data_IF_235470055162
#
_entry.id   IF_235470055162
#
_cell.length_a   1.000
_cell.length_b   1.000
_cell.length_c   1.000
_cell.angle_alpha   90.00
_cell.angle_beta   90.00
_cell.angle_gamma   90.00
#
_symmetry.space_group_name_H-M   'P 1'
#
loop_
_entity.id
_entity.type
_entity.pdbx_description
1 polymer ?
#
# COMPACT_ATOMS: atom_id res chain seq x y z
N UNK A 1 22.08 -18.31 1.06
CA UNK A 1 21.64 -17.20 0.17
C UNK A 1 21.37 -15.91 0.81
N UNK A 2 21.73 -15.06 0.68
CA UNK A 2 21.67 -13.36 0.91
C UNK A 2 20.06 -13.42 0.78
N UNK A 3 19.47 -13.26 1.70
CA UNK A 3 17.85 -12.57 1.98
C UNK A 3 18.00 -11.15 1.08
N UNK A 4 16.98 -11.32 0.13
CA UNK A 4 16.67 -9.49 -0.43
C UNK A 4 15.06 -9.21 0.10
N UNK A 5 15.30 -7.91 0.11
CA UNK A 5 13.69 -7.07 0.36
C UNK A 5 13.41 -6.71 -1.31
N UNK A 6 11.91 -7.05 -1.35
CA UNK A 6 11.62 -7.08 -3.11
C UNK A 6 9.82 -6.07 -2.48
N UNK A 7 9.83 -5.06 -2.97
CA UNK A 7 8.50 -4.01 -3.12
C UNK A 7 8.04 -4.10 -4.30
N UNK A 8 6.94 -4.31 -4.32
CA UNK A 8 5.72 -4.19 -5.63
C UNK A 8 4.76 -3.13 -5.26
N UNK A 9 4.83 -2.28 -6.37
CA UNK A 9 3.31 -1.26 -6.16
C UNK A 9 2.43 -2.58 -6.70
N UNK A 10 0.74 -1.98 -6.24
CA UNK A 10 -0.26 -2.72 -6.34
C UNK A 10 -0.93 -2.87 -7.87
N UNK A 11 -1.61 -1.66 -8.40
CA UNK A 11 -2.35 -1.23 -9.50
C UNK A 11 -1.47 -1.00 -10.34
N UNK A 12 -1.26 -1.54 -11.57
CA UNK A 12 -0.74 -1.88 -13.20
C UNK A 12 0.03 -2.87 -12.44
N UNK A 13 0.94 -3.42 -11.58
CA UNK A 13 2.06 -3.68 -11.33
C UNK A 13 1.76 -5.28 -11.04
N UNK A 14 0.75 -5.10 -9.71
CA UNK A 14 0.62 -7.04 -9.36
C UNK A 14 -1.15 -7.04 -9.14
N UNK A 15 -1.70 -6.01 -9.65
CA UNK A 15 -3.43 -5.96 -9.71
C UNK A 15 -3.44 -5.46 -11.22
N UNK A 16 -4.08 -6.14 -11.92
CA UNK A 16 -4.44 -6.04 -13.40
C UNK A 16 -6.50 -4.99 -12.97
N UNK A 17 -6.19 -4.48 -13.92
CA UNK A 17 -7.55 -3.51 -14.38
C UNK A 17 -8.13 -3.99 -15.13
N UNK A 18 -9.60 -4.12 -15.43
CA UNK A 18 -10.30 -3.53 -14.37
C UNK A 18 -10.81 -4.42 -13.53
N UNK A 19 -10.38 -5.59 -12.63
CA UNK A 19 -10.71 -6.65 -11.93
C UNK A 19 -10.33 -6.17 -11.08
N UNK A 20 -8.56 -5.83 -10.81
CA UNK A 20 -7.94 -5.40 -9.65
C UNK A 20 -7.83 -6.71 -8.95
N UNK A 21 -7.48 -7.82 -9.49
CA UNK A 21 -6.93 -8.97 -9.04
C UNK A 21 -5.58 -9.00 -9.38
N UNK A 22 -4.75 -10.02 -8.52
CA UNK A 22 -3.20 -10.69 -9.00
C UNK A 22 -3.60 -11.88 -9.99
N UNK A 23 -3.20 -11.76 -11.14
CA UNK A 23 -2.75 -12.96 -12.18
C UNK A 23 -2.29 -13.93 -11.42
N UNK A 24 -2.43 -14.95 -11.50
CA UNK A 24 -1.79 -16.78 -11.36
C UNK A 24 -0.21 -16.78 -11.33
N UNK A 25 0.13 -16.13 -12.48
CA UNK A 25 1.46 -16.31 -12.63
C UNK A 25 2.20 -14.42 -11.64
N UNK A 26 1.61 -14.09 -11.74
CA UNK A 26 2.07 -12.54 -10.02
C UNK A 26 1.97 -13.74 -8.96
N UNK A 27 1.33 -14.44 -8.65
CA UNK A 27 0.65 -15.03 -7.45
C UNK A 27 2.02 -15.96 -7.38
N UNK A 28 2.51 -17.19 -8.09
CA UNK A 28 3.17 -17.74 -7.93
C UNK A 28 4.59 -17.11 -8.11
N UNK A 29 4.68 -16.42 -8.42
CA UNK A 29 6.26 -15.25 -8.14
C UNK A 29 6.41 -14.74 -7.26
N UNK A 30 5.63 -13.92 -6.24
CA UNK A 30 5.52 -13.60 -5.10
C UNK A 30 5.67 -14.70 -3.67
N UNK A 31 4.64 -16.09 -4.14
CA UNK A 31 5.08 -17.49 -3.46
C UNK A 31 6.59 -17.52 -3.27
N UNK A 32 6.94 -17.99 -5.02
CA UNK A 32 8.06 -18.41 -4.80
C UNK A 32 9.00 -17.40 -4.39
N UNK A 33 9.34 -16.38 -4.14
CA UNK A 33 10.46 -15.67 -3.90
C UNK A 33 10.60 -15.56 -2.29
N UNK A 34 9.31 -15.80 -1.79
CA UNK A 34 8.77 -16.06 -0.07
C UNK A 34 9.82 -17.95 0.38
N UNK A 35 9.04 -18.42 -0.71
CA UNK A 35 9.76 -19.40 -0.73
C UNK A 35 11.47 -20.02 -0.46
N UNK A 36 11.81 -18.98 -1.22
CA UNK A 36 13.00 -19.08 -1.61
C UNK A 36 14.18 -18.32 -0.10
N UNK A 37 12.90 -17.69 0.76
CA UNK A 37 13.69 -16.91 1.65
C UNK A 37 14.17 -15.59 2.08
N UNK A 38 13.40 -14.96 0.46
CA UNK A 38 13.15 -13.28 0.34
C UNK A 38 11.57 -12.58 1.26
N UNK A 39 12.06 -11.44 1.77
CA UNK A 39 10.95 -10.86 1.98
C UNK A 39 10.30 -10.01 0.82
N UNK A 40 8.99 -10.02 0.84
CA UNK A 40 8.13 -9.29 -0.12
C UNK A 40 6.86 -8.70 0.76
N UNK A 41 7.12 -7.42 0.29
CA UNK A 41 6.30 -6.59 0.85
C UNK A 41 5.26 -5.78 -0.15
N UNK A 42 4.34 -5.04 0.03
CA UNK A 42 4.04 -3.95 -0.86
C UNK A 42 4.11 -2.65 -0.65
N UNK A 43 4.09 -1.90 -1.76
CA UNK A 43 4.54 -0.53 -1.31
C UNK A 43 3.46 0.27 -2.44
N UNK A 44 2.41 1.15 -1.47
CA UNK A 44 1.36 1.61 -2.04
C UNK A 44 0.50 2.88 -2.10
N UNK A 45 0.16 3.84 -3.01
CA UNK A 45 -0.38 5.18 -2.38
C UNK A 45 -1.82 4.91 -1.82
N UNK A 46 -2.15 3.21 -1.87
CA UNK A 46 -3.40 3.10 -1.43
C UNK A 46 -3.90 2.82 0.33
N UNK A 47 -4.74 3.87 0.63
CA UNK A 47 -4.51 3.20 1.94
C UNK A 47 -4.76 2.23 3.12
N UNK A 48 -4.29 2.80 4.16
CA UNK A 48 -4.01 1.49 5.15
C UNK A 48 -5.03 0.22 4.71
N UNK A 49 -6.09 0.74 4.87
CA UNK A 49 -7.48 -0.70 4.94
C UNK A 49 -7.11 -1.70 3.42
N UNK A 50 -7.27 -0.83 2.66
CA UNK A 50 -6.90 -1.42 1.05
C UNK A 50 -5.90 -2.44 0.78
N UNK A 51 -4.64 -1.58 1.51
CA UNK A 51 -3.58 -2.65 1.41
C UNK A 51 -4.01 -3.35 1.90
N UNK A 52 -4.08 -3.48 2.95
CA UNK A 52 -4.07 -4.72 4.12
C UNK A 52 -5.03 -5.90 3.29
N UNK A 53 -6.57 -5.54 2.67
CA UNK A 53 -6.95 -6.59 2.25
C UNK A 53 -6.73 -6.70 1.09
N UNK A 54 -5.81 -6.27 0.32
CA UNK A 54 -4.53 -6.55 -0.90
C UNK A 54 -3.61 -7.33 -0.31
N UNK A 55 -2.85 -7.17 0.37
CA UNK A 55 -1.81 -7.98 1.42
C UNK A 55 -2.43 -9.73 1.76
N UNK A 56 -3.21 -9.12 2.55
CA UNK A 56 -4.22 -10.73 2.86
C UNK A 56 -4.33 -11.51 1.62
N UNK A 57 -5.34 -11.33 0.58
CA UNK A 57 -5.41 -11.60 -0.80
C UNK A 57 -3.80 -12.31 -1.09
N UNK A 58 -3.20 -11.55 -1.38
CA UNK A 58 -1.62 -11.70 -1.42
C UNK A 58 -0.98 -13.23 -1.09
N UNK A 59 -1.25 -13.59 0.15
CA UNK A 59 -0.13 -13.87 1.54
C UNK A 59 0.82 -12.88 1.84
N UNK A 60 0.45 -12.10 2.20
CA UNK A 60 1.79 -10.94 2.42
C UNK A 60 1.13 -10.49 4.24
N UNK A 61 2.35 -9.83 4.55
CA UNK A 61 2.45 -9.61 5.70
C UNK A 61 3.06 -8.42 6.09
N UNK A 62 3.77 -7.87 5.00
CA UNK A 62 4.35 -6.75 5.04
C UNK A 62 3.70 -6.02 4.06
N UNK A 63 3.48 -4.22 4.38
CA UNK A 63 3.62 -3.28 3.40
C UNK A 63 3.42 -1.85 3.78
N UNK A 64 4.23 -1.06 2.91
CA UNK A 64 3.90 0.20 3.21
C UNK A 64 2.89 0.82 2.50
N UNK A 65 1.78 1.63 2.83
CA UNK A 65 0.58 1.99 2.35
C UNK A 65 0.54 3.72 2.55
N UNK A 66 -0.37 4.31 2.39
CA UNK A 66 -0.91 5.55 2.38
C UNK A 66 0.26 6.51 1.34
N UNK A 67 1.15 6.34 0.50
CA UNK A 67 1.63 6.52 -0.25
C UNK A 67 3.26 6.91 0.71
N UNK A 68 3.30 6.17 1.76
CA UNK A 68 4.69 6.19 2.41
C UNK A 68 4.23 6.67 3.94
N UNK A 69 3.22 6.77 4.21
CA UNK A 69 2.88 7.41 5.78
C UNK A 69 2.64 5.98 6.83
N UNK A 70 2.33 5.21 6.10
CA UNK A 70 1.71 3.87 7.57
C UNK A 70 2.79 2.44 6.89
N UNK A 71 3.16 2.20 7.55
CA UNK A 71 4.30 1.15 7.76
C UNK A 71 3.84 -0.56 8.33
N UNK A 72 3.29 -1.65 7.59
CA UNK A 72 3.03 -2.84 8.59
C UNK A 72 3.75 -3.69 8.38
N UNK A 73 4.37 -4.48 9.20
CA UNK A 73 5.64 -5.47 9.56
C UNK A 73 4.96 -6.46 10.44
N UNK A 74 4.98 -7.61 9.70
CA UNK A 74 4.34 -8.55 10.28
C UNK A 74 2.63 -8.83 10.86
N UNK A 75 2.31 -8.22 10.00
CA UNK A 75 0.83 -7.74 10.01
C UNK A 75 0.38 -6.39 11.53
N UNK A 76 1.54 -6.15 11.93
CA UNK A 76 1.24 -4.99 12.90
C UNK A 76 1.57 -3.77 12.29
N UNK A 77 0.76 -2.97 12.61
CA UNK A 77 0.86 -1.27 12.20
C UNK A 77 1.85 -1.41 12.87
N UNK A 78 2.99 -0.52 12.43
CA UNK A 78 4.14 0.22 13.51
C UNK A 78 4.64 1.33 13.12
N UNK A 79 3.85 2.11 12.24
CA UNK A 79 3.93 3.59 11.94
C UNK A 79 2.76 3.77 11.14
N UNK A 80 2.49 4.75 11.34
CA UNK A 80 1.46 5.68 11.21
C UNK A 80 1.61 7.21 11.28
N UNK A 81 1.96 7.79 9.91
CA UNK A 81 1.96 9.26 10.33
C UNK A 81 0.88 10.45 9.43
N UNK A 82 0.49 10.94 10.26
CA UNK A 82 -0.72 11.75 9.39
C UNK A 82 -0.23 13.16 8.95
N UNK A 83 -0.85 14.15 8.11
CA UNK A 83 -0.41 15.06 7.71
C UNK A 83 -0.19 16.61 8.94
N UNK A 84 0.30 17.26 8.91
CA UNK A 84 0.44 18.41 9.27
C UNK A 84 -1.45 19.21 9.24
N UNK A 85 -1.73 18.87 10.83
CA UNK A 85 -3.07 19.35 11.06
C UNK A 85 -3.10 20.73 10.28
N UNK A 86 -2.45 21.93 10.98
CA UNK A 86 -2.74 23.12 10.49
C UNK A 86 -2.93 23.44 8.73
N UNK A 87 -1.34 22.17 8.32
CA UNK A 87 -1.55 22.52 6.93
C UNK A 87 -2.60 22.13 6.18
N UNK A 88 -3.01 20.60 6.61
CA UNK A 88 -4.62 20.03 6.40
C UNK A 88 -5.53 21.21 5.98
N UNK A 89 -5.72 21.75 7.20
CA UNK A 89 -6.75 22.96 7.55
C UNK A 89 -6.86 24.12 6.82
N UNK A 90 -5.49 24.65 6.22
CA UNK A 90 -5.33 25.90 5.65
C UNK A 90 -5.75 25.19 3.78
N UNK A 91 -5.35 23.93 3.48
CA UNK A 91 -5.49 23.30 2.27
C UNK A 91 -6.89 23.45 1.99
N UNK A 92 -7.85 22.27 3.29
CA UNK A 92 -9.06 22.44 3.18
C UNK A 92 -10.39 23.82 2.59
N UNK A 93 -9.71 24.88 3.54
CA UNK A 93 -10.05 26.04 3.08
C UNK A 93 -10.22 26.95 1.70
N UNK A 94 -8.83 26.55 1.57
CA UNK A 94 -8.55 26.95 -0.03
C UNK A 94 -9.56 26.12 -0.79
N UNK A 95 -9.93 24.96 -0.52
CA UNK A 95 -10.07 24.46 -1.86
C UNK A 95 -12.15 24.56 -1.44
N UNK A 96 -12.17 24.59 -0.27
CA UNK A 96 -13.65 25.40 -0.15
C UNK A 96 -13.79 26.95 -0.47
N UNK A 97 -13.15 28.07 -0.76
CA UNK A 97 -12.97 29.41 -0.89
C UNK A 97 -13.08 29.23 -2.71
N UNK A 98 -12.70 28.10 -3.17
CA UNK A 98 -12.91 27.59 -4.65
C UNK A 98 -13.93 26.97 -4.66
N UNK A 99 -14.76 26.44 -4.23
CA UNK A 99 -15.29 25.39 -4.89
C UNK A 99 -15.64 24.54 -5.23
N UNK A 100 -13.97 23.75 -4.95
CA UNK A 100 -13.20 22.41 -4.84
C UNK A 100 -13.92 21.58 -4.50
N UNK A 101 -14.39 20.45 -5.17
CA UNK A 101 -14.98 18.98 -3.79
C UNK A 101 -13.82 18.76 -3.35
N UNK A 102 -13.84 18.17 -1.57
CA UNK A 102 -12.52 17.60 -1.51
C UNK A 102 -13.67 16.43 -0.90
N UNK A 103 -12.54 15.03 -0.42
CA UNK A 103 -12.56 14.51 0.75
C UNK A 103 -11.19 13.85 1.58
N UNK A 104 -11.36 13.15 2.49
CA UNK A 104 -9.93 12.77 3.26
C UNK A 104 -10.31 11.53 3.96
N UNK A 105 -9.31 11.29 3.98
CA UNK A 105 -9.48 9.33 4.32
C UNK A 105 -8.79 8.87 5.25
#
# INVERSE_FOLDING_TARGET
MEQKFFFFDIDNTLAVWPEGKIPDSAQYSLDELKRRGHRVALATGRIQVDAKRFAEQAGLTDFVADGGHSVTVNNELVSMIGMDRDACISYLEYLESHNIPWAVT
#
